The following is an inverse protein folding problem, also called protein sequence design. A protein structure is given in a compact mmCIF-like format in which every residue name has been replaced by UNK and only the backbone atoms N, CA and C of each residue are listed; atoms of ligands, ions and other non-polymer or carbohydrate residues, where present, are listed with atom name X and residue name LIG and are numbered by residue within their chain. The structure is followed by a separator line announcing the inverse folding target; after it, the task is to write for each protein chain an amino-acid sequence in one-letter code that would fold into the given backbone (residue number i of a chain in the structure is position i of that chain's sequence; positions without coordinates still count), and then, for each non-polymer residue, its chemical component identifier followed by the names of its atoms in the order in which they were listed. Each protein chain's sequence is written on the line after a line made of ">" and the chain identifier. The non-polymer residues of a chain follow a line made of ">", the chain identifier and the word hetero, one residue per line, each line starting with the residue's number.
data_IF_013098838326
#
_entry.id   IF_013098838326
#
_cell.length_a   1.000
_cell.length_b   1.000
_cell.length_c   1.000
_cell.angle_alpha   90.00
_cell.angle_beta   90.00
_cell.angle_gamma   90.00
#
_symmetry.space_group_name_H-M   'P 1'
#
loop_
_entity.id
_entity.type
_entity.pdbx_description
1 polymer ?
#
# COMPACT_ATOMS: atom_id res chain seq x y z
N UNK A 1 -6.22 -32.07 9.30
CA UNK A 1 -4.91 -31.11 9.05
C UNK A 1 -4.27 -32.30 8.19
N UNK A 2 -3.52 -31.63 7.04
CA UNK A 2 -2.90 -31.97 6.59
C UNK A 2 -1.22 -31.90 6.91
N UNK A 3 -0.71 -32.75 7.52
CA UNK A 3 0.78 -32.86 8.18
C UNK A 3 1.85 -32.45 6.74
N UNK A 4 3.29 -31.54 7.19
CA UNK A 4 3.90 -31.22 6.31
C UNK A 4 5.42 -31.26 7.00
N UNK A 5 6.74 -32.27 6.12
CA UNK A 5 7.97 -31.71 6.75
C UNK A 5 8.37 -30.85 6.46
N UNK A 6 9.00 -29.76 7.09
CA UNK A 6 10.41 -28.83 7.01
C UNK A 6 11.34 -29.24 7.55
N UNK A 7 12.47 -29.12 6.35
CA UNK A 7 14.00 -29.19 6.69
C UNK A 7 14.39 -28.19 6.90
N UNK A 8 15.49 -27.94 7.92
CA UNK A 8 15.52 -26.70 8.64
C UNK A 8 17.21 -27.51 8.81
N UNK A 9 18.74 -26.66 8.44
CA UNK A 9 20.07 -27.59 8.62
C UNK A 9 20.29 -27.22 10.45
N UNK A 10 20.82 -28.23 10.57
CA UNK A 10 21.05 -28.77 12.04
C UNK A 10 21.28 -27.47 13.08
N UNK A 11 22.50 -26.89 12.59
CA UNK A 11 22.73 -25.36 13.40
C UNK A 11 21.59 -24.45 13.82
N UNK A 12 20.46 -24.30 12.71
CA UNK A 12 19.36 -23.55 12.55
C UNK A 12 18.46 -24.26 13.21
N UNK A 13 18.34 -25.54 13.32
CA UNK A 13 17.15 -26.42 14.18
C UNK A 13 17.30 -26.03 15.92
N UNK A 14 18.78 -26.53 16.38
CA UNK A 14 19.26 -25.87 17.47
C UNK A 14 18.74 -25.09 18.19
N UNK A 15 19.62 -23.79 17.29
CA UNK A 15 19.20 -22.30 17.86
C UNK A 15 17.83 -21.94 17.81
N UNK A 16 16.82 -22.62 17.02
CA UNK A 16 15.79 -22.45 17.09
C UNK A 16 14.98 -23.01 18.34
N UNK A 17 15.34 -23.83 18.62
CA UNK A 17 15.01 -24.64 19.65
C UNK A 17 15.55 -24.40 20.85
N UNK A 18 16.74 -23.51 21.27
CA UNK A 18 17.04 -23.37 22.34
C UNK A 18 16.13 -21.73 22.43
N UNK A 19 15.72 -21.11 21.39
CA UNK A 19 15.23 -19.94 21.27
C UNK A 19 13.56 -19.98 21.81
N UNK A 20 13.06 -21.24 21.99
CA UNK A 20 12.21 -21.74 22.08
C UNK A 20 10.80 -21.44 21.12
N UNK A 21 11.65 -21.25 19.72
CA UNK A 21 10.86 -21.14 18.52
C UNK A 21 9.97 -22.37 18.41
N UNK A 22 8.32 -21.85 18.05
CA UNK A 22 7.21 -22.95 17.59
C UNK A 22 7.63 -22.72 16.14
N UNK A 23 8.59 -23.90 15.35
CA UNK A 23 8.77 -23.88 14.22
C UNK A 23 7.25 -24.29 13.16
N UNK A 24 6.23 -25.01 13.55
CA UNK A 24 5.05 -24.78 13.16
C UNK A 24 4.14 -23.93 12.88
N UNK A 25 4.04 -23.04 14.07
CA UNK A 25 3.56 -21.95 14.05
C UNK A 25 3.89 -20.13 12.88
N UNK A 26 5.67 -20.51 13.18
CA UNK A 26 6.28 -19.75 12.23
C UNK A 26 5.96 -19.96 10.91
N UNK A 27 6.18 -21.35 10.43
CA UNK A 27 5.97 -21.63 9.21
C UNK A 27 4.40 -21.47 8.12
N UNK A 28 3.99 -21.72 9.58
CA UNK A 28 2.34 -21.42 8.80
C UNK A 28 1.87 -20.03 8.64
N UNK A 29 2.70 -18.80 9.43
CA UNK A 29 2.28 -17.63 9.52
C UNK A 29 3.14 -17.23 8.29
N UNK A 30 4.08 -17.92 7.84
CA UNK A 30 5.40 -17.44 6.72
C UNK A 30 4.41 -17.80 5.23
N UNK A 31 3.21 -19.04 5.72
CA UNK A 31 2.89 -20.01 4.03
C UNK A 31 1.43 -18.81 4.30
N UNK A 32 1.01 -18.60 4.81
CA UNK A 32 -0.23 -17.49 5.18
C UNK A 32 -0.07 -16.34 4.59
N UNK A 33 1.15 -15.34 5.08
CA UNK A 33 1.54 -14.49 4.64
C UNK A 33 2.07 -14.29 2.73
N UNK A 34 2.64 -15.35 2.92
CA UNK A 34 2.96 -15.63 0.96
C UNK A 34 2.19 -15.56 0.38
N UNK A 35 0.84 -16.19 0.29
CA UNK A 35 -0.13 -16.44 0.05
C UNK A 35 -1.12 -15.44 0.00
N UNK A 36 -0.83 -14.28 1.03
CA UNK A 36 -2.08 -13.82 1.01
C UNK A 36 -1.17 -12.18 0.12
N UNK A 37 -0.09 -12.54 0.18
CA UNK A 37 0.87 -11.56 -0.66
C UNK A 37 0.37 -11.66 -2.20
N UNK A 38 0.70 -12.95 -2.51
CA UNK A 38 0.57 -13.51 -3.70
C UNK A 38 -0.83 -13.36 -4.69
N UNK A 39 -2.08 -13.08 -3.66
CA UNK A 39 -3.38 -12.98 -3.68
C UNK A 39 -3.77 -11.34 -4.13
N UNK A 40 -2.90 -11.00 -2.91
CA UNK A 40 -3.30 -9.03 -3.26
C UNK A 40 -2.62 -9.23 -4.78
N UNK A 41 -1.18 -9.53 -5.17
CA UNK A 41 -0.61 -9.09 -6.11
C UNK A 41 -1.31 -9.64 -7.81
N UNK A 42 -1.88 -11.00 -7.56
CA UNK A 42 -2.90 -11.40 -8.18
C UNK A 42 -4.87 -10.64 -8.56
N UNK A 43 -4.72 -10.14 -7.88
CA UNK A 43 -5.92 -9.37 -7.47
C UNK A 43 -5.44 -7.81 -7.84
N UNK A 44 -4.01 -7.02 -8.09
CA UNK A 44 -3.66 -6.04 -8.48
C UNK A 44 -3.72 -6.01 -10.20
N UNK A 45 -3.04 -7.13 -10.75
CA UNK A 45 -2.84 -7.67 -11.69
C UNK A 45 -4.26 -7.53 -12.65
N UNK A 46 -5.71 -7.84 -12.06
CA UNK A 46 -6.63 -7.26 -12.91
C UNK A 46 -6.68 -6.09 -13.19
N UNK A 47 -6.60 -4.99 -12.91
CA UNK A 47 -6.78 -3.57 -12.86
C UNK A 47 -5.67 -2.77 -13.16
N UNK A 48 -4.28 -3.03 -12.76
CA UNK A 48 -2.92 -2.69 -13.53
C UNK A 48 -2.95 -2.90 -14.40
N UNK A 49 -3.09 -2.17 -15.66
CA UNK A 49 -2.73 -2.21 -17.32
C UNK A 49 -1.30 -2.55 -17.44
N UNK A 50 -0.49 -2.50 -18.35
CA UNK A 50 0.77 -2.31 -18.35
C UNK A 50 1.42 -1.03 -17.54
N UNK A 51 2.15 -1.23 -16.77
CA UNK A 51 2.80 -0.59 -15.86
C UNK A 51 3.68 0.41 -17.06
N UNK A 52 3.43 1.94 -16.41
CA UNK A 52 4.15 2.84 -17.26
C UNK A 52 6.17 2.78 -16.90
N UNK A 53 6.76 2.03 -16.29
CA UNK A 53 7.38 1.43 -15.81
C UNK A 53 8.23 2.67 -14.65
N UNK A 54 7.40 3.52 -14.30
CA UNK A 54 7.42 4.34 -13.22
C UNK A 54 7.19 4.03 -11.85
N UNK A 55 7.90 3.96 -11.13
CA UNK A 55 8.29 3.31 -9.76
C UNK A 55 7.89 4.62 -8.77
N UNK A 56 7.02 3.91 -7.47
CA UNK A 56 6.37 4.94 -6.76
C UNK A 56 7.41 5.98 -6.21
N UNK A 57 8.77 5.83 -5.91
CA UNK A 57 10.08 6.39 -5.82
C UNK A 57 9.84 7.67 -6.70
N UNK A 58 10.24 7.24 -7.81
CA UNK A 58 10.43 8.06 -8.97
C UNK A 58 9.14 8.91 -8.97
N UNK A 59 7.89 8.88 -8.85
CA UNK A 59 6.94 10.06 -8.73
C UNK A 59 6.73 10.58 -7.88
N UNK A 60 7.09 10.52 -6.19
CA UNK A 60 7.45 11.07 -4.65
C UNK A 60 8.38 12.06 -5.04
N UNK A 61 9.82 11.73 -5.86
CA UNK A 61 11.06 12.49 -6.13
C UNK A 61 10.42 13.69 -6.58
N UNK A 62 9.48 13.31 -8.02
CA UNK A 62 9.20 14.51 -9.58
C UNK A 62 8.33 15.16 -8.38
N UNK A 63 7.32 14.65 -7.84
CA UNK A 63 6.47 15.77 -6.85
C UNK A 63 7.12 16.64 -6.21
N UNK A 64 8.50 16.25 -5.28
CA UNK A 64 8.77 17.22 -4.14
C UNK A 64 10.12 18.18 -5.37
N UNK A 65 10.31 17.70 -6.11
CA UNK A 65 11.53 18.60 -7.07
C UNK A 65 10.23 19.57 -7.77
N UNK A 66 8.82 19.20 -8.44
CA UNK A 66 7.93 20.28 -9.20
C UNK A 66 7.94 20.89 -7.60
N UNK A 67 7.51 20.73 -6.58
CA UNK A 67 7.00 21.29 -5.60
C UNK A 67 8.16 22.65 -5.41
N UNK A 68 9.32 22.20 -4.86
CA UNK A 68 10.53 22.90 -4.63
C UNK A 68 11.19 23.95 -5.97
N UNK A 69 10.53 23.82 -7.23
CA UNK A 69 10.62 24.31 -8.35
C UNK A 69 9.46 25.46 -8.20
N UNK A 70 8.18 25.00 -7.95
CA UNK A 70 7.31 26.29 -7.99
C UNK A 70 7.92 27.10 -6.69
N UNK A 71 8.45 27.11 -6.11
CA UNK A 71 9.21 28.02 -4.89
C UNK A 71 9.99 28.83 -5.30
N UNK A 72 10.81 28.46 -6.39
CA UNK A 72 12.29 29.07 -6.26
C UNK A 72 12.58 28.98 -8.08
N UNK A 73 11.67 29.00 -8.64
CA UNK A 73 11.78 29.00 -10.50
C UNK A 73 13.28 30.24 -10.51
N UNK A 74 13.85 29.90 -11.81
CA UNK A 74 13.34 29.07 -13.06
C UNK A 74 14.18 27.38 -13.41
N UNK A 75 13.31 26.96 -13.99
CA UNK A 75 13.35 25.55 -14.54
C UNK A 75 14.74 25.49 -15.14
N UNK A 76 15.17 24.31 -15.03
CA UNK A 76 15.65 23.29 -15.87
C UNK A 76 15.61 21.91 -16.15
N UNK A 77 15.52 21.28 -16.99
CA UNK A 77 15.81 19.86 -17.38
C UNK A 77 14.54 19.08 -17.61
N UNK A 78 14.05 18.80 -18.56
CA UNK A 78 12.81 17.13 -18.88
C UNK A 78 13.64 16.48 -18.82
N UNK A 79 13.80 15.78 -17.24
CA UNK A 79 14.02 14.82 -16.28
C UNK A 79 13.49 13.61 -16.15
N UNK A 80 13.92 12.54 -15.51
CA UNK A 80 12.74 11.33 -15.45
C UNK A 80 11.57 12.11 -14.24
N UNK A 81 11.68 13.27 -13.81
CA UNK A 81 10.84 13.78 -12.95
C UNK A 81 9.84 14.19 -14.07
N UNK A 82 9.97 14.98 -14.88
CA UNK A 82 8.63 14.98 -16.18
C UNK A 82 7.68 13.40 -16.59
N UNK A 83 8.80 12.85 -16.92
CA UNK A 83 7.70 11.56 -16.96
C UNK A 83 7.18 10.87 -16.05
N UNK A 84 7.77 10.96 -14.58
CA UNK A 84 7.18 10.70 -13.65
C UNK A 84 5.78 11.09 -13.06
N UNK A 85 5.56 13.34 -13.13
CA UNK A 85 4.51 13.69 -13.34
C UNK A 85 3.57 13.67 -14.81
N UNK A 86 4.16 13.28 -16.00
CA UNK A 86 3.08 12.82 -17.14
C UNK A 86 2.00 11.26 -16.48
N UNK A 87 3.49 10.22 -15.74
CA UNK A 87 2.42 8.87 -15.86
C UNK A 87 1.99 8.86 -14.76
N UNK A 88 1.55 9.66 -13.77
CA UNK A 88 1.20 9.96 -12.49
C UNK A 88 -0.75 10.48 -13.36
N UNK A 89 -0.58 11.98 -13.64
CA UNK A 89 -1.38 12.71 -14.44
C UNK A 89 -2.09 11.57 -15.35
N UNK A 90 -1.73 10.65 -16.40
CA UNK A 90 -1.92 9.72 -17.37
C UNK A 90 -2.47 8.42 -17.03
N UNK A 91 -2.15 8.49 -15.36
CA UNK A 91 -2.70 7.03 -14.77
C UNK A 91 -3.94 7.16 -14.97
N UNK A 92 -4.44 5.56 -15.60
CA UNK A 92 -6.48 5.26 -15.50
C UNK A 92 -7.24 5.01 -14.41
N UNK A 93 -7.25 6.31 -13.18
CA UNK A 93 -7.69 6.57 -12.15
C UNK A 93 -8.75 7.46 -12.02
N UNK A 94 -10.05 7.00 -11.55
CA UNK A 94 -10.52 8.35 -11.78
C UNK A 94 -10.31 9.04 -10.35
N UNK A 95 -10.47 10.51 -10.59
CA UNK A 95 -10.10 11.44 -9.21
C UNK A 95 -11.26 11.92 -8.66
N UNK A 96 -11.25 12.34 -7.70
CA UNK A 96 -12.22 12.57 -6.71
C UNK A 96 -12.26 13.60 -6.08
N UNK A 97 -12.70 14.73 -6.20
CA UNK A 97 -12.39 16.42 -5.52
C UNK A 97 -12.36 15.99 -3.78
N UNK A 98 -11.67 16.73 -3.67
CA UNK A 98 -11.76 16.46 -2.20
C UNK A 98 -13.04 17.44 -1.17
N UNK A 99 -13.14 18.61 -1.50
CA UNK A 99 -14.33 19.27 -0.75
C UNK A 99 -15.71 18.78 -0.72
N UNK A 100 -16.03 17.86 -1.31
CA UNK A 100 -17.04 16.95 -1.22
C UNK A 100 -17.32 15.68 -0.15
N UNK A 101 -15.61 15.49 0.37
CA UNK A 101 -15.44 14.45 1.13
C UNK A 101 -15.37 15.24 2.68
N UNK A 102 -15.27 16.24 2.90
CA UNK A 102 -14.54 16.98 3.67
C UNK A 102 -15.37 17.00 4.82
N UNK A 103 -16.91 17.14 4.64
CA UNK A 103 -17.97 17.17 5.91
C UNK A 103 -17.99 15.85 6.75
N UNK A 104 -17.92 14.27 5.60
CA UNK A 104 -17.94 13.37 6.46
C UNK A 104 -16.51 13.16 7.39
N UNK A 105 -15.32 13.34 6.97
CA UNK A 105 -14.00 12.57 6.86
C UNK A 105 -14.09 13.78 8.52
N UNK A 106 -14.66 14.88 8.48
CA UNK A 106 -14.68 15.64 9.80
C UNK A 106 -15.07 14.61 10.85
N UNK A 107 -16.34 14.39 10.82
CA UNK A 107 -17.07 13.56 11.51
C UNK A 107 -16.48 12.07 12.25
N UNK A 108 -15.63 12.22 11.03
CA UNK A 108 -14.26 10.31 11.88
C UNK A 108 -13.05 10.93 12.44
N UNK A 109 -12.65 12.10 12.78
CA UNK A 109 -11.71 13.27 13.51
C UNK A 109 -11.37 12.89 14.57
N UNK A 110 -12.27 11.80 15.35
CA UNK A 110 -12.14 11.68 16.90
C UNK A 110 -10.91 10.04 16.48
N UNK A 111 -11.22 9.63 15.46
CA UNK A 111 -10.84 7.90 15.68
C UNK A 111 -9.55 7.83 14.40
N UNK A 112 -9.61 8.81 13.26
CA UNK A 112 -8.88 9.06 12.29
C UNK A 112 -8.37 10.17 11.72
N UNK A 113 -6.87 10.02 11.41
CA UNK A 113 -6.37 11.46 10.76
C UNK A 113 -7.12 11.81 9.77
N UNK A 114 -7.26 12.93 9.30
CA UNK A 114 -8.16 13.92 8.38
C UNK A 114 -7.86 13.24 6.89
N UNK A 115 -6.74 12.78 6.65
CA UNK A 115 -6.28 12.18 5.68
C UNK A 115 -6.34 10.96 5.27
N UNK A 116 -6.55 9.83 6.18
CA UNK A 116 -7.07 8.63 6.62
C UNK A 116 -8.72 8.76 6.25
N UNK A 117 -9.44 9.47 6.77
CA UNK A 117 -10.94 9.41 6.92
C UNK A 117 -11.03 10.47 5.76
N UNK A 118 -10.47 10.92 4.67
CA UNK A 118 -10.54 11.43 3.54
C UNK A 118 -10.67 10.05 2.52
N UNK A 119 -10.05 9.29 2.53
CA UNK A 119 -10.20 7.90 1.96
C UNK A 119 -10.77 6.77 2.62
N UNK A 120 -11.44 6.84 3.68
CA UNK A 120 -12.43 5.71 4.31
C UNK A 120 -13.88 7.07 3.63
N UNK A 121 -14.40 7.93 3.39
CA UNK A 121 -15.56 8.82 3.51
C UNK A 121 -15.53 8.44 1.51
N UNK A 122 -14.48 8.92 1.22
CA UNK A 122 -14.84 8.12 -0.36
C UNK A 122 -15.15 7.05 -0.75
N UNK A 123 -14.35 5.91 0.18
CA UNK A 123 -14.86 4.67 -0.22
C UNK A 123 -16.07 3.88 0.25
N UNK A 124 -16.74 4.27 1.26
CA UNK A 124 -18.35 4.57 1.60
C UNK A 124 -19.30 5.04 0.81
N UNK A 125 -18.67 5.99 0.43
CA UNK A 125 -19.74 6.87 -0.93
C UNK A 125 -19.89 6.19 -1.92
N UNK A 126 -19.09 5.18 -2.47
CA UNK A 126 -18.44 4.76 -4.10
C UNK A 126 -19.25 2.99 -3.55
N UNK A 127 -19.29 2.51 -1.95
CA UNK A 127 -20.21 1.21 -1.80
C UNK A 127 -18.21 0.23 -1.85
N UNK A 128 -17.52 0.26 -1.93
CA UNK A 128 -16.12 -0.15 -2.03
C UNK A 128 -15.08 -0.43 -1.13
N UNK A 129 -14.05 -1.77 -1.37
CA UNK A 129 -13.45 -1.58 -0.01
C UNK A 129 -12.04 -1.29 -0.05
N UNK A 130 -11.77 -0.52 0.90
CA UNK A 130 -10.49 0.42 0.76
C UNK A 130 -9.22 -0.43 1.43
N UNK A 131 -8.37 -0.09 0.20
CA UNK A 131 -7.04 -1.46 0.28
C UNK A 131 -6.00 -0.22 0.17
N UNK A 132 -5.28 -0.50 1.36
CA UNK A 132 -4.12 0.14 1.79
C UNK A 132 -2.86 -0.58 2.22
N UNK A 133 -1.87 0.27 2.06
CA UNK A 133 -0.73 -0.86 2.71
C UNK A 133 -0.18 0.07 3.95
N UNK A 134 -1.25 0.85 4.70
CA UNK A 134 -1.16 1.33 6.14
C UNK A 134 -1.62 0.35 6.45
N UNK A 135 -0.36 -0.28 7.70
CA UNK A 135 -1.13 -1.03 8.28
C UNK A 135 -1.86 -0.19 9.76
N UNK A 136 -1.95 1.02 9.73
CA UNK A 136 -3.14 1.78 11.18
C UNK A 136 -4.14 1.72 10.65
N UNK A 137 -4.16 2.46 9.34
CA UNK A 137 -5.54 2.49 9.05
C UNK A 137 -6.47 1.09 8.49
N UNK A 138 -5.58 0.14 7.96
CA UNK A 138 -6.03 -1.20 8.02
C UNK A 138 -7.13 -2.05 9.37
N UNK A 139 -6.52 -1.28 10.59
CA UNK A 139 -7.10 -1.84 12.20
C UNK A 139 -8.22 -0.86 12.24
N UNK A 140 -8.49 -0.05 11.30
CA UNK A 140 -9.81 1.04 11.67
C UNK A 140 -11.05 0.27 11.61
N UNK A 141 -11.22 -0.46 10.28
CA UNK A 141 -12.56 -0.99 10.44
C UNK A 141 -12.21 -2.88 9.35
N UNK A 142 -12.63 -3.36 9.15
CA UNK A 142 -12.52 -4.73 8.92
C UNK A 142 -13.06 -4.68 7.27
N UNK A 143 -13.78 -3.88 6.93
CA UNK A 143 -13.58 -3.46 5.18
C UNK A 143 -12.51 -2.75 4.71
N UNK A 144 -11.85 -2.01 5.40
CA UNK A 144 -10.66 -1.61 5.32
C UNK A 144 -9.03 -2.90 4.89
N UNK A 145 -8.83 -3.43 3.77
CA UNK A 145 -7.99 -4.25 3.42
C UNK A 145 -6.71 -4.06 3.47
N UNK A 146 -5.90 -4.65 4.35
CA UNK A 146 -4.34 -4.43 3.79
C UNK A 146 -3.62 -5.30 2.67
N UNK A 147 -2.94 -4.61 1.99
CA UNK A 147 -1.96 -5.33 0.72
C UNK A 147 -1.09 -5.82 1.66
N UNK A 148 -0.82 -7.18 1.31
CA UNK A 148 0.22 -7.51 2.15
C UNK A 148 0.98 -7.89 1.16
#
# INVERSE_FOLDING_TARGET
>A
MSRVNVYLPDDLADRAREAGLNVSALARAAIESALARRASDAWLARYVGATSGVTHDQVLRALNEARDELATAPVSDPTASGQAIRALTEAPVDRHPLGGLLAGAWTRRRGLRILDALYVELAERLDCDLVTTDQRLSRADSWIRPVN
#
